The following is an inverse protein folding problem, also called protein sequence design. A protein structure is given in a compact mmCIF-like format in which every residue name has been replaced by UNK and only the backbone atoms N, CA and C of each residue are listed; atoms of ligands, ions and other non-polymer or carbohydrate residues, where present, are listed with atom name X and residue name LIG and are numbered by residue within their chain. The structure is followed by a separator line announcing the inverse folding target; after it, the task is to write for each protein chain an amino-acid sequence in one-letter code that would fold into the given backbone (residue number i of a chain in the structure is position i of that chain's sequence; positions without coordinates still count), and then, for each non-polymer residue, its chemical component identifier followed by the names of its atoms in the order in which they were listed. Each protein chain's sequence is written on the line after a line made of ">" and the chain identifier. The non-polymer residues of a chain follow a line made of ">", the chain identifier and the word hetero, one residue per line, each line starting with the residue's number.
data_IF_123346586715
#
_entry.id   IF_123346586715
#
_cell.length_a   1.000
_cell.length_b   1.000
_cell.length_c   1.000
_cell.angle_alpha   90.00
_cell.angle_beta   90.00
_cell.angle_gamma   90.00
#
_symmetry.space_group_name_H-M   'P 1'
#
loop_
_entity.id
_entity.type
_entity.pdbx_description
1 polymer ?
#
# COMPACT_ATOMS: atom_id res chain seq x y z
N UNK A 1 35.39 29.83 -6.33
CA UNK A 1 35.40 28.58 -6.04
C UNK A 1 34.25 29.08 -4.80
N UNK A 2 34.67 29.49 -3.61
CA UNK A 2 33.50 30.15 -2.53
C UNK A 2 31.96 30.25 -3.16
N UNK A 3 32.13 31.63 -4.35
CA UNK A 3 31.07 31.83 -4.60
C UNK A 3 30.11 30.53 -5.68
N UNK A 4 30.61 30.11 -6.36
CA UNK A 4 29.71 28.72 -6.98
C UNK A 4 29.22 27.94 -5.84
N UNK A 5 30.14 27.69 -5.13
CA UNK A 5 29.48 26.04 -3.81
C UNK A 5 28.70 27.50 -3.24
N UNK A 6 28.68 28.62 -2.81
CA UNK A 6 27.05 29.19 -2.25
C UNK A 6 26.03 29.59 -2.93
N UNK A 7 25.99 29.29 -4.48
CA UNK A 7 25.18 29.39 -5.51
C UNK A 7 24.80 27.79 -5.64
N UNK A 8 25.54 27.04 -5.83
CA UNK A 8 25.13 25.34 -5.73
C UNK A 8 24.35 25.32 -4.92
N UNK A 9 25.10 25.61 -3.62
CA UNK A 9 24.24 25.58 -1.84
C UNK A 9 22.64 25.83 -1.74
N UNK A 10 22.56 27.34 -2.42
CA UNK A 10 21.61 27.83 -2.36
C UNK A 10 20.23 27.28 -3.40
N UNK A 11 20.73 27.11 -4.44
CA UNK A 11 19.68 26.09 -5.72
C UNK A 11 19.37 25.29 -5.13
N UNK A 12 20.34 23.89 -4.54
CA UNK A 12 19.39 22.73 -3.92
C UNK A 12 18.60 22.83 -2.60
N UNK A 13 19.27 23.69 -1.65
CA UNK A 13 17.94 24.25 -0.66
C UNK A 13 16.68 24.59 -1.42
N UNK A 14 16.93 25.44 -2.17
CA UNK A 14 15.52 26.25 -3.03
C UNK A 14 14.70 25.02 -3.92
N UNK A 15 15.61 24.32 -4.60
CA UNK A 15 14.99 22.80 -4.64
C UNK A 15 14.58 21.78 -4.12
N UNK A 16 15.03 21.98 -2.92
CA UNK A 16 14.35 20.52 -1.93
C UNK A 16 13.44 21.14 -1.60
N UNK A 17 13.43 22.29 -0.86
CA UNK A 17 12.10 23.51 -0.29
C UNK A 17 11.20 23.74 -1.50
N UNK A 18 11.11 23.64 -2.56
CA UNK A 18 10.12 23.16 -3.72
C UNK A 18 9.26 21.95 -3.81
N UNK A 19 10.11 20.72 -3.87
CA UNK A 19 9.71 19.70 -3.97
C UNK A 19 8.90 18.78 -2.59
N UNK A 20 9.53 19.61 -1.72
CA UNK A 20 8.81 19.40 0.05
C UNK A 20 7.58 20.67 -0.13
N UNK A 21 7.58 21.43 -0.59
CA UNK A 21 5.98 21.99 -1.02
C UNK A 21 5.19 21.24 -2.05
N UNK A 22 5.73 21.10 -3.03
CA UNK A 22 5.18 20.28 -4.06
C UNK A 22 4.10 18.84 -3.47
N UNK A 23 5.25 18.12 -2.54
CA UNK A 23 4.98 17.79 -1.78
C UNK A 23 3.46 17.33 -1.06
N UNK A 24 3.20 18.28 -0.05
CA UNK A 24 2.54 18.56 1.10
C UNK A 24 1.79 19.82 0.47
N UNK A 25 1.94 20.50 -0.47
CA UNK A 25 0.43 21.77 -0.56
C UNK A 25 0.14 21.36 -2.50
N UNK A 26 -0.94 21.56 -2.16
CA UNK A 26 -1.68 21.82 -3.50
C UNK A 26 -1.92 22.70 -3.78
N UNK A 27 -1.44 23.41 -4.74
CA UNK A 27 -1.76 24.75 -5.95
C UNK A 27 -1.65 24.87 -7.28
N UNK A 28 -2.82 24.75 -8.50
CA UNK A 28 -4.19 25.28 -7.41
C UNK A 28 -4.49 24.01 -6.88
N UNK A 29 -5.29 24.15 -5.60
CA UNK A 29 -6.15 22.84 -5.64
C UNK A 29 -7.17 22.64 -6.14
N UNK A 30 -7.63 21.13 -6.46
CA UNK A 30 -8.95 20.90 -7.51
C UNK A 30 -10.24 21.21 -6.97
N UNK A 31 -11.07 21.41 -7.47
CA UNK A 31 -12.41 21.65 -6.94
C UNK A 31 -12.88 20.06 -6.68
N UNK A 32 -14.03 19.57 -5.30
CA UNK A 32 -14.45 18.57 -4.99
C UNK A 32 -14.95 17.83 -6.21
N UNK A 33 -16.06 18.39 -7.55
CA UNK A 33 -16.27 17.81 -8.80
C UNK A 33 -14.69 17.36 -9.45
N UNK A 34 -13.60 17.83 -9.89
CA UNK A 34 -12.26 17.62 -10.15
C UNK A 34 -12.15 16.94 -9.68
N UNK A 35 -11.60 16.81 -8.17
CA UNK A 35 -11.50 15.42 -7.47
C UNK A 35 -11.93 14.34 -7.87
N UNK A 36 -13.44 14.12 -7.45
CA UNK A 36 -14.24 13.01 -7.45
C UNK A 36 -14.07 12.32 -8.96
N UNK A 37 -14.60 13.41 -9.64
CA UNK A 37 -13.99 12.93 -11.44
C UNK A 37 -12.51 11.97 -11.27
N UNK A 38 -11.55 12.41 -11.19
CA UNK A 38 -10.61 12.14 -11.29
C UNK A 38 -10.64 10.48 -9.96
N UNK A 39 -10.94 10.42 -9.38
CA UNK A 39 -10.62 9.27 -8.40
C UNK A 39 -11.67 8.30 -9.30
N UNK A 40 -13.02 9.07 -9.59
CA UNK A 40 -13.57 7.95 -10.52
C UNK A 40 -12.85 7.17 -11.44
N UNK A 41 -12.15 8.10 -12.55
CA UNK A 41 -11.49 7.84 -13.37
C UNK A 41 -10.64 7.05 -13.12
N UNK A 42 -9.29 7.05 -12.18
CA UNK A 42 -8.63 6.10 -11.19
C UNK A 42 -9.09 4.71 -10.71
N UNK A 43 -10.45 4.69 -10.26
CA UNK A 43 -11.36 3.48 -10.18
C UNK A 43 -11.07 2.59 -11.17
N UNK A 44 -11.67 3.42 -11.66
CA UNK A 44 -12.22 2.60 -13.59
C UNK A 44 -10.83 2.07 -13.93
N UNK A 45 -9.90 2.44 -14.42
CA UNK A 45 -8.81 2.65 -15.19
C UNK A 45 -7.98 1.46 -14.30
N UNK A 46 -7.63 1.27 -13.14
CA UNK A 46 -7.46 0.17 -12.14
C UNK A 46 -7.59 -1.33 -11.95
N UNK A 47 -8.83 -0.65 -12.19
CA UNK A 47 -10.18 -2.11 -11.94
C UNK A 47 -9.77 -2.52 -13.45
N UNK A 48 -10.24 -2.05 -14.61
CA UNK A 48 -9.91 -2.15 -15.96
C UNK A 48 -8.67 -3.04 -16.09
N UNK A 49 -7.40 -2.28 -15.95
CA UNK A 49 -6.12 -3.05 -15.70
C UNK A 49 -6.18 -4.74 -14.62
N UNK A 50 -6.43 -4.54 -13.99
CA UNK A 50 -6.57 -6.01 -12.76
C UNK A 50 -7.52 -6.73 -13.84
N UNK A 51 -8.50 -6.78 -14.28
CA UNK A 51 -9.00 -7.51 -15.20
C UNK A 51 -8.39 -8.07 -16.25
N UNK A 52 -7.22 -7.32 -17.24
CA UNK A 52 -6.72 -7.28 -18.54
C UNK A 52 -5.71 -8.40 -18.17
N UNK A 53 -5.25 -7.32 -16.88
CA UNK A 53 -3.69 -8.93 -16.18
C UNK A 53 -4.36 -10.41 -15.95
N UNK A 54 -5.28 -9.99 -15.26
CA UNK A 54 -5.53 -11.65 -14.40
C UNK A 54 -7.12 -12.52 -15.48
N UNK A 55 -7.05 -13.02 -16.00
CA UNK A 55 -7.91 -14.44 -16.77
C UNK A 55 -8.29 -15.49 -15.72
N UNK A 56 -9.36 -15.89 -15.05
CA UNK A 56 -9.58 -17.32 -14.88
C UNK A 56 -9.33 -18.53 -15.66
N UNK A 57 -9.02 -18.37 -16.57
CA UNK A 57 -9.58 -19.42 -17.81
C UNK A 57 -8.03 -19.38 -18.45
N UNK A 58 -7.39 -20.90 -18.56
CA UNK A 58 -6.27 -20.96 -18.65
C UNK A 58 -4.68 -20.43 -18.60
N UNK A 59 -3.96 -20.68 -19.75
CA UNK A 59 -2.81 -19.69 -19.84
C UNK A 59 -2.78 -18.32 -19.92
N UNK A 60 -3.97 -17.33 -19.98
CA UNK A 60 -4.24 -16.18 -20.22
C UNK A 60 -3.81 -14.72 -19.36
N UNK A 61 -3.74 -15.58 -17.96
CA UNK A 61 -2.92 -14.19 -17.26
C UNK A 61 -1.55 -13.97 -17.30
N UNK A 62 -1.13 -12.49 -17.11
CA UNK A 62 -0.14 -12.22 -17.71
C UNK A 62 0.55 -12.42 -16.10
N UNK A 63 2.07 -11.86 -16.67
CA UNK A 63 3.10 -12.36 -15.43
C UNK A 63 2.34 -11.35 -14.04
N UNK A 64 1.99 -10.22 -14.53
CA UNK A 64 1.34 -9.36 -13.47
C UNK A 64 0.22 -9.97 -12.59
N UNK A 65 -0.93 -10.65 -13.55
CA UNK A 65 -2.15 -10.96 -13.45
C UNK A 65 -1.67 -12.42 -12.42
N UNK A 66 -0.50 -13.09 -12.90
CA UNK A 66 -0.74 -14.16 -11.72
C UNK A 66 0.16 -13.76 -10.21
N UNK A 67 1.02 -12.60 -10.57
CA UNK A 67 1.75 -12.05 -9.08
C UNK A 67 0.68 -11.38 -8.55
N UNK A 68 -0.36 -10.47 -9.29
CA UNK A 68 -1.02 -9.86 -8.28
C UNK A 68 -2.39 -11.02 -7.35
N UNK A 69 -2.36 -11.87 -7.96
CA UNK A 69 -3.06 -13.07 -7.40
C UNK A 69 -2.00 -13.78 -5.94
N UNK A 70 -0.86 -14.21 -6.54
CA UNK A 70 0.07 -15.29 -5.98
C UNK A 70 1.15 -14.89 -4.46
N UNK A 71 1.21 -13.46 -4.42
CA UNK A 71 1.03 -12.61 -3.19
C UNK A 71 -0.18 -12.28 -2.59
N UNK A 72 -0.01 -13.08 -1.14
CA UNK A 72 -1.13 -12.65 -0.12
C UNK A 72 -1.48 -11.37 0.36
N UNK A 73 -0.70 -10.65 0.00
CA UNK A 73 -0.70 -8.90 0.22
C UNK A 73 -1.58 -8.60 -0.87
N UNK A 74 -1.23 -8.47 -1.85
CA UNK A 74 -1.58 -7.92 -2.76
C UNK A 74 -3.26 -8.44 -2.99
N UNK A 75 -3.34 -10.23 -2.86
CA UNK A 75 -4.29 -10.30 -3.08
C UNK A 75 -5.37 -9.88 -2.39
N UNK A 76 -4.88 -10.36 -0.96
CA UNK A 76 -5.78 -9.24 -0.10
C UNK A 76 -6.20 -8.01 -0.33
N UNK A 77 -5.61 -7.05 -0.79
CA UNK A 77 -5.64 -5.62 -1.24
C UNK A 77 -6.74 -5.72 -2.12
N UNK A 78 -6.53 -6.35 -3.36
CA UNK A 78 -7.57 -7.11 -3.96
C UNK A 78 -9.26 -7.53 -3.58
N UNK A 79 -9.06 -8.04 -2.72
CA UNK A 79 -10.40 -8.76 -1.84
C UNK A 79 -10.77 -7.90 -1.26
N UNK A 80 -10.19 -6.57 -0.93
CA UNK A 80 -10.98 -6.15 0.18
C UNK A 80 -11.47 -4.40 -0.72
N UNK A 81 -10.79 -4.55 -1.97
CA UNK A 81 -11.36 -3.27 -2.77
C UNK A 81 -13.03 -4.11 -3.35
N UNK A 82 -13.09 -5.60 -3.73
CA UNK A 82 -14.09 -6.54 -3.66
C UNK A 82 -15.12 -5.85 -2.87
N UNK A 83 -14.71 -5.77 -1.73
CA UNK A 83 -15.76 -6.03 -0.55
C UNK A 83 -16.03 -4.58 -0.30
N UNK A 84 -15.30 -3.51 -0.85
CA UNK A 84 -15.92 -2.24 -0.29
C UNK A 84 -16.66 -1.81 -1.52
N UNK A 85 -16.32 -3.09 -2.45
CA UNK A 85 -17.23 -1.79 -3.90
C UNK A 85 -18.44 -2.61 -4.07
N UNK A 86 -19.76 -1.43 -4.91
CA UNK A 86 -20.91 -2.09 -5.51
C UNK A 86 -20.56 -2.55 -6.91
N UNK A 87 -19.47 -2.31 -7.43
CA UNK A 87 -19.36 -2.68 -8.97
C UNK A 87 -19.30 -4.26 -8.89
N UNK A 88 -19.80 -4.71 -9.74
CA UNK A 88 -19.71 -6.27 -10.08
C UNK A 88 -18.85 -6.70 -10.82
N UNK A 89 -18.19 -6.11 -11.76
CA UNK A 89 -16.96 -6.32 -12.29
C UNK A 89 -16.15 -6.75 -11.03
N UNK A 90 -15.70 -6.18 -10.16
CA UNK A 90 -14.42 -6.15 -8.85
C UNK A 90 -14.60 -6.94 -7.81
N UNK A 91 -16.24 -6.72 -8.03
CA UNK A 91 -16.68 -8.58 -7.16
C UNK A 91 -16.56 -9.69 -7.49
N UNK A 92 -16.66 -9.59 -9.33
CA UNK A 92 -16.48 -10.85 -9.70
C UNK A 92 -14.81 -11.42 -9.18
N UNK A 93 -13.99 -10.31 -9.28
CA UNK A 93 -12.63 -10.41 -9.43
C UNK A 93 -12.21 -10.66 -8.06
N UNK A 94 -12.71 -9.81 -7.17
CA UNK A 94 -12.57 -10.70 -5.72
C UNK A 94 -12.62 -11.80 -5.10
N UNK A 95 -14.32 -12.36 -5.38
CA UNK A 95 -14.23 -13.87 -5.16
C UNK A 95 -13.68 -14.56 -6.31
N UNK A 96 -13.00 -14.14 -7.29
CA UNK A 96 -12.31 -15.37 -8.49
C UNK A 96 -10.92 -15.13 -7.23
N UNK A 97 -9.83 -14.50 -6.88
CA UNK A 97 -9.06 -14.60 -5.68
C UNK A 97 -9.42 -15.56 -4.82
N UNK A 98 -10.46 -15.39 -3.82
CA UNK A 98 -10.98 -15.90 -3.43
C UNK A 98 -10.73 -17.30 -3.08
N UNK A 99 -11.44 -17.84 -4.69
CA UNK A 99 -11.97 -19.20 -4.84
C UNK A 99 -10.46 -19.80 -4.96
N UNK A 100 -9.70 -18.86 -5.84
CA UNK A 100 -8.14 -19.40 -6.04
C UNK A 100 -7.45 -19.87 -4.99
N UNK A 101 -8.22 -19.45 -4.07
CA UNK A 101 -7.02 -19.62 -2.23
C UNK A 101 -7.92 -20.16 -1.63
N UNK A 102 -8.67 -21.02 -1.80
CA UNK A 102 -9.65 -21.96 -1.71
C UNK A 102 -8.79 -23.15 -1.77
N UNK A 103 -8.02 -23.33 -3.12
CA UNK A 103 -7.80 -24.27 -3.84
C UNK A 103 -6.70 -25.35 -2.95
N UNK A 104 -5.85 -24.69 -2.11
CA UNK A 104 -5.30 -25.04 -1.95
C UNK A 104 -5.22 -24.58 -0.51
N UNK A 105 -5.14 -25.73 0.78
CA UNK A 105 -5.48 -24.93 2.47
C UNK A 105 -3.42 -24.52 2.70
N UNK A 106 -3.59 -23.42 2.66
CA UNK A 106 -2.35 -22.63 2.94
C UNK A 106 -2.86 -21.26 3.99
N UNK A 107 -1.99 -20.87 5.01
CA UNK A 107 -1.81 -19.67 6.41
C UNK A 107 -1.67 -19.02 5.47
N UNK A 108 -1.37 -18.63 4.25
CA UNK A 108 -1.17 -17.10 3.66
C UNK A 108 -2.64 -17.08 3.19
N UNK A 109 -3.31 -17.94 3.03
CA UNK A 109 -4.91 -17.65 2.96
C UNK A 109 -5.38 -17.06 3.58
N UNK A 110 -4.68 -17.17 4.88
CA UNK A 110 -5.77 -16.28 6.20
C UNK A 110 -5.57 -14.81 5.88
N UNK A 111 -4.10 -14.15 5.03
CA UNK A 111 -4.39 -12.90 4.60
C UNK A 111 -5.04 -12.12 3.84
N UNK A 112 -5.57 -13.30 2.97
CA UNK A 112 -6.20 -12.91 2.18
C UNK A 112 -8.38 -12.78 2.89
N UNK A 113 -8.59 -14.23 3.46
CA UNK A 113 -9.63 -14.71 3.77
C UNK A 113 -9.44 -14.76 5.31
N UNK A 114 -10.04 -14.33 6.37
CA UNK A 114 -9.76 -14.96 7.82
C UNK A 114 -10.61 -15.88 7.79
N UNK A 115 -11.39 -16.48 6.49
CA UNK A 115 -11.88 -17.86 6.94
C UNK A 115 -11.68 -19.06 6.23
N UNK A 116 -10.53 -18.42 5.63
CA UNK A 116 -9.83 -19.62 4.93
C UNK A 116 -9.33 -21.05 5.66
N UNK A 117 -9.41 -22.09 5.18
CA UNK A 117 -8.82 -23.29 5.84
C UNK A 117 -7.18 -22.87 6.12
N UNK A 118 -6.96 -23.39 6.93
CA UNK A 118 -4.88 -23.12 7.26
C UNK A 118 -4.83 -24.80 7.78
N UNK A 119 -3.76 -24.96 7.29
CA UNK A 119 -2.65 -25.68 7.96
C UNK A 119 -1.58 -25.16 8.36
N UNK A 120 -0.98 -25.64 9.60
CA UNK A 120 -0.03 -24.63 10.35
C UNK A 120 1.08 -24.46 9.41
N UNK A 121 2.27 -23.65 9.34
CA UNK A 121 3.26 -23.15 8.22
C UNK A 121 4.37 -24.14 9.11
N UNK A 122 4.92 -25.09 8.33
CA UNK A 122 6.37 -25.83 8.44
C UNK A 122 7.57 -24.82 8.66
N UNK A 123 7.96 -25.72 9.49
CA UNK A 123 9.15 -25.02 10.26
C UNK A 123 10.04 -24.25 8.60
N UNK A 124 10.35 -24.93 7.80
CA UNK A 124 11.17 -24.86 6.18
C UNK A 124 10.61 -23.29 5.87
N UNK A 125 8.85 -23.59 5.73
CA UNK A 125 8.24 -22.42 5.33
C UNK A 125 8.15 -21.04 6.66
N UNK A 126 8.14 -21.13 7.35
CA UNK A 126 8.47 -20.01 8.36
C UNK A 126 9.95 -19.62 8.08
N UNK A 127 11.22 -20.46 7.64
CA UNK A 127 12.52 -20.20 7.58
C UNK A 127 12.96 -19.26 6.42
N UNK A 128 11.99 -19.84 5.38
CA UNK A 128 12.20 -19.22 3.93
C UNK A 128 11.49 -17.38 3.80
N UNK A 129 10.67 -17.59 4.44
CA UNK A 129 10.44 -15.70 4.82
C UNK A 129 11.10 -14.93 5.17
N UNK A 130 10.76 -13.72 5.25
CA UNK A 130 11.76 -12.15 5.72
C UNK A 130 10.98 -11.90 7.32
N UNK A 131 11.57 -11.53 8.17
CA UNK A 131 11.00 -11.21 9.54
C UNK A 131 9.30 -10.90 9.14
N UNK A 132 9.42 -9.32 8.81
CA UNK A 132 8.18 -8.87 8.29
C UNK A 132 7.10 -9.66 7.36
N UNK A 133 7.26 -10.78 6.69
CA UNK A 133 6.15 -12.09 6.58
C UNK A 133 5.98 -12.62 7.11
N UNK A 134 6.89 -13.35 8.33
CA UNK A 134 6.54 -13.42 9.08
C UNK A 134 5.43 -13.29 10.06
N UNK A 135 5.45 -11.97 10.65
CA UNK A 135 5.37 -10.90 11.30
C UNK A 135 3.41 -10.70 10.70
N UNK A 136 3.33 -10.72 9.54
CA UNK A 136 1.99 -10.69 8.50
C UNK A 136 1.26 -11.88 8.79
N UNK A 137 2.19 -12.85 8.79
CA UNK A 137 1.22 -14.33 9.08
C UNK A 137 0.72 -14.50 10.18
N UNK A 138 1.37 -13.76 11.78
CA UNK A 138 1.22 -14.32 12.39
C UNK A 138 0.31 -12.65 13.06
N UNK A 139 0.13 -11.94 12.32
CA UNK A 139 -0.87 -11.06 12.43
C UNK A 139 -2.82 -11.53 12.02
N UNK A 140 -2.48 -12.02 10.75
CA UNK A 140 -3.55 -12.76 10.34
C UNK A 140 -3.66 -14.16 10.99
N UNK A 141 -2.59 -14.65 11.67
CA UNK A 141 -3.25 -16.17 12.14
C UNK A 141 -2.48 -16.33 13.00
N UNK A 142 -2.70 -15.92 14.77
CA UNK A 142 -1.56 -15.67 15.41
C UNK A 142 -1.50 -16.97 16.02
N UNK A 143 -2.59 -17.49 16.34
CA UNK A 143 -2.79 -18.82 16.79
C UNK A 143 -1.88 -20.65 16.32
N UNK A 144 -1.60 -19.94 14.69
CA UNK A 144 -1.45 -21.13 13.84
C UNK A 144 0.11 -20.40 13.49
N UNK A 145 0.37 -19.41 13.34
CA UNK A 145 1.75 -19.29 13.59
C UNK A 145 2.79 -18.35 14.99
N UNK A 146 3.65 -19.45 15.10
CA UNK A 146 3.86 -18.67 16.07
C UNK A 146 5.27 -18.02 16.19
N UNK A 147 5.32 -17.00 16.74
CA UNK A 147 6.70 -15.92 16.71
C UNK A 147 7.53 -16.29 18.06
N UNK A 148 8.65 -16.33 17.72
CA UNK A 148 10.10 -16.31 18.57
C UNK A 148 9.98 -15.52 19.49
N UNK A 149 9.82 -15.18 21.44
CA UNK A 149 9.73 -14.06 21.81
C UNK A 149 10.70 -12.43 21.35
N UNK A 150 11.41 -12.64 20.80
CA UNK A 150 12.60 -11.65 19.90
C UNK A 150 11.36 -10.80 18.83
N UNK A 151 10.67 -12.10 17.92
CA UNK A 151 10.10 -11.91 16.76
C UNK A 151 9.35 -10.42 17.31
N UNK A 152 8.31 -10.91 18.67
CA UNK A 152 7.46 -10.52 19.44
C UNK A 152 7.79 -9.34 19.53
N UNK A 153 8.93 -9.04 20.00
CA UNK A 153 9.46 -7.75 21.11
C UNK A 153 9.44 -6.50 20.12
N UNK A 154 10.00 -7.64 18.68
CA UNK A 154 10.11 -6.39 17.14
C UNK A 154 9.08 -6.24 16.96
N UNK A 155 8.20 -7.14 16.71
CA UNK A 155 6.97 -6.73 16.10
C UNK A 155 6.12 -5.65 16.95
N UNK A 156 6.17 -5.61 18.03
CA UNK A 156 4.94 -5.10 19.35
C UNK A 156 6.20 -3.33 19.63
N UNK A 157 7.37 -3.68 19.02
CA UNK A 157 8.53 -1.89 19.35
C UNK A 157 7.84 -0.62 18.63
N UNK A 158 7.83 0.15 19.24
CA UNK A 158 7.71 1.13 18.06
C UNK A 158 8.72 1.92 17.72
N UNK A 159 10.08 1.36 18.08
CA UNK A 159 11.43 2.20 17.26
C UNK A 159 12.17 1.06 16.53
N UNK A 160 11.81 0.05 16.02
CA UNK A 160 12.48 -1.49 15.54
C UNK A 160 13.08 -1.30 14.52
N UNK A 161 11.92 -0.03 13.66
CA UNK A 161 12.83 0.46 12.43
C UNK A 161 12.06 1.79 12.34
N UNK A 162 13.08 2.72 12.26
CA UNK A 162 13.48 4.36 11.85
C UNK A 162 12.63 5.07 10.61
N UNK A 163 13.15 4.43 9.74
CA UNK A 163 12.31 4.31 8.75
C UNK A 163 11.91 3.03 7.16
N UNK A 164 11.53 3.76 6.51
CA UNK A 164 10.84 2.81 5.45
C UNK A 164 10.24 1.14 5.70
N UNK A 165 10.45 0.71 6.60
CA UNK A 165 10.58 -0.90 6.74
C UNK A 165 9.19 -1.41 8.05
N UNK A 166 9.19 -0.25 8.34
CA UNK A 166 7.64 0.59 9.45
C UNK A 166 6.30 0.52 8.95
N UNK A 167 6.17 0.40 7.70
CA UNK A 167 5.30 0.20 7.05
C UNK A 167 5.09 -1.11 6.80
N UNK A 168 5.47 -2.15 6.30
CA UNK A 168 5.65 -3.34 6.75
C UNK A 168 4.94 -4.29 7.85
N UNK A 169 5.62 -3.36 9.01
CA UNK A 169 5.48 -3.87 10.83
C UNK A 169 3.80 -3.18 11.04
N UNK A 170 3.40 -1.80 10.57
CA UNK A 170 1.82 -1.78 10.55
C UNK A 170 0.79 -2.26 9.61
N UNK A 171 1.79 -2.94 8.83
CA UNK A 171 0.29 -3.87 8.08
C UNK A 171 0.32 -5.03 8.49
N UNK A 172 1.62 -6.08 9.47
CA UNK A 172 1.36 -6.58 10.04
C UNK A 172 0.64 -6.63 11.43
N UNK A 173 0.74 -5.60 12.32
CA UNK A 173 0.16 -4.65 13.08
C UNK A 173 -1.71 -4.67 12.46
N UNK A 174 -1.83 -4.38 11.83
CA UNK A 174 -3.30 -4.36 11.25
C UNK A 174 -4.07 -5.56 10.94
N UNK A 175 -3.17 -6.38 10.65
CA UNK A 175 -3.83 -7.99 10.24
C UNK A 175 -4.01 -8.34 11.87
N UNK A 176 -3.15 -8.19 13.00
CA UNK A 176 -2.88 -8.41 14.24
C UNK A 176 -4.30 -8.27 15.01
N UNK A 177 -4.58 -6.68 14.54
CA UNK A 177 -5.77 -5.71 15.07
C UNK A 177 -7.69 -6.38 14.72
N UNK A 178 -7.23 -6.50 13.25
CA UNK A 178 -8.37 -7.55 12.69
C UNK A 178 -8.91 -8.71 13.48
N UNK A 179 -7.45 -9.56 13.96
CA UNK A 179 -7.38 -11.02 14.09
C UNK A 179 -8.17 -10.95 15.93
N UNK A 180 -7.24 -10.23 16.63
CA UNK A 180 -7.12 -10.35 18.12
C UNK A 180 -8.00 -9.27 18.35
N UNK A 181 -8.89 -8.25 17.16
CA UNK A 181 -8.96 -6.88 18.14
C UNK A 181 -8.08 -6.36 18.74
N UNK A 182 -9.42 -4.79 18.62
CA UNK A 182 -8.66 -3.06 19.49
C UNK A 182 -7.73 -3.69 20.39
N UNK A 183 -6.67 -2.87 21.08
CA UNK A 183 -6.12 -3.07 22.89
C UNK A 183 -6.07 -1.51 22.48
N UNK A 184 -5.88 -1.17 23.67
CA UNK A 184 -5.43 0.76 24.24
C UNK A 184 -3.85 0.75 23.90
N UNK A 185 -2.93 -0.52 24.37
CA UNK A 185 -1.64 -0.81 24.33
C UNK A 185 -1.40 -0.92 22.72
N UNK A 186 -2.24 -1.89 21.93
CA UNK A 186 -2.10 -1.79 20.26
C UNK A 186 -2.24 -0.65 19.82
N UNK A 187 -3.28 -0.11 20.14
CA UNK A 187 -3.90 1.37 19.40
C UNK A 187 -2.72 2.53 19.65
N UNK A 188 -2.28 2.52 21.15
CA UNK A 188 -1.01 3.53 21.30
C UNK A 188 0.55 3.04 20.42
N UNK A 189 0.33 1.91 19.81
CA UNK A 189 1.77 1.53 19.24
C UNK A 189 1.81 1.72 17.76
N UNK A 190 0.12 1.58 17.40
CA UNK A 190 0.49 2.11 16.00
C UNK A 190 0.16 3.33 15.87
N UNK A 191 -0.72 4.22 16.84
CA UNK A 191 -0.43 5.79 16.53
C UNK A 191 0.72 5.53 16.16
N UNK A 192 2.30 5.47 17.00
CA UNK A 192 3.21 5.94 17.12
C UNK A 192 3.80 5.78 15.58
N UNK A 193 3.84 4.34 15.33
CA UNK A 193 4.33 3.71 14.15
C UNK A 193 3.26 4.83 12.43
N UNK A 194 2.26 4.87 12.38
CA UNK A 194 1.20 5.82 11.68
C UNK A 194 1.91 7.48 11.82
N UNK A 195 2.17 7.46 12.84
CA UNK A 195 2.83 9.69 12.83
C UNK A 195 3.81 9.46 12.22
N UNK A 196 5.07 8.31 12.85
CA UNK A 196 6.39 8.27 11.38
C UNK A 196 5.60 7.93 10.54
N UNK A 197 5.37 7.16 9.86
CA UNK A 197 5.11 7.26 8.40
C UNK A 197 4.44 8.04 7.74
N UNK A 198 3.49 9.31 8.50
CA UNK A 198 3.14 10.27 7.90
C UNK A 198 4.08 11.39 7.82
N UNK A 199 5.08 11.18 8.73
CA UNK A 199 6.27 12.18 8.86
C UNK A 199 6.84 11.93 8.00
N UNK A 200 7.37 10.48 7.77
CA UNK A 200 8.12 10.20 6.49
C UNK A 200 7.44 10.76 5.02
N UNK A 201 6.10 10.30 4.55
CA UNK A 201 5.15 10.88 3.67
C UNK A 201 5.84 12.35 3.36
N UNK A 202 5.45 12.72 4.18
CA UNK A 202 5.56 14.28 4.10
C UNK A 202 7.44 14.72 3.41
N UNK A 203 8.61 14.21 4.12
CA UNK A 203 9.68 14.66 4.06
C UNK A 203 10.34 13.64 2.68
N UNK A 204 9.41 12.61 2.13
CA UNK A 204 9.80 11.70 1.19
C UNK A 204 9.01 12.01 0.42
N UNK A 205 9.25 13.24 -0.80
CA UNK A 205 8.70 13.58 -1.82
C UNK A 205 8.52 13.05 -3.38
N UNK A 206 9.18 11.49 -3.02
CA UNK A 206 9.62 11.05 -4.55
C UNK A 206 8.22 9.97 -4.50
N UNK A 207 7.22 9.97 -5.42
CA UNK A 207 6.13 9.28 -5.32
C UNK A 207 7.07 7.46 -6.26
N UNK A 208 6.95 6.54 -5.41
CA UNK A 208 7.99 5.25 -5.37
C UNK A 208 6.66 4.22 -5.31
N UNK A 209 6.77 3.12 -5.32
CA UNK A 209 6.51 1.98 -4.75
C UNK A 209 6.12 2.52 -3.03
N UNK A 210 7.11 2.60 -1.88
CA UNK A 210 7.00 3.15 -0.85
C UNK A 210 5.99 4.26 -0.45
N UNK A 211 6.13 5.08 -1.48
CA UNK A 211 4.77 6.66 -1.25
C UNK A 211 3.45 6.09 -1.08
N UNK A 212 3.02 5.01 -2.15
CA UNK A 212 1.82 4.42 -2.37
C UNK A 212 1.43 3.15 -0.92
N UNK A 213 2.49 2.72 -0.81
CA UNK A 213 2.68 1.66 0.20
C UNK A 213 1.90 2.40 1.67
N UNK A 214 2.93 3.75 1.80
CA UNK A 214 2.80 4.60 2.96
C UNK A 214 1.22 5.35 3.66
N UNK A 215 0.46 5.26 1.93
CA UNK A 215 -0.48 5.85 1.96
C UNK A 215 -1.53 4.97 1.98
N UNK A 216 -1.71 3.42 1.44
CA UNK A 216 -2.21 2.66 1.60
C UNK A 216 -2.22 2.15 3.14
N UNK A 217 -1.43 1.73 3.68
CA UNK A 217 -1.19 1.47 4.96
C UNK A 217 -1.56 2.47 5.98
N UNK A 218 -1.41 3.55 6.11
CA UNK A 218 -2.50 4.53 6.77
C UNK A 218 -4.00 4.56 6.70
N UNK A 219 -4.00 4.37 5.21
CA UNK A 219 -5.79 4.19 5.06
C UNK A 219 -6.03 2.77 5.71
N UNK A 220 -5.67 1.47 5.66
CA UNK A 220 -5.94 0.24 6.10
C UNK A 220 -5.74 0.06 7.50
N UNK A 221 -4.99 0.88 8.19
CA UNK A 221 -5.00 1.46 9.32
C UNK A 221 -5.74 1.88 10.12
N UNK A 222 -6.87 2.82 9.39
CA UNK A 222 -8.12 3.68 9.44
C UNK A 222 -7.29 4.92 10.18
N UNK A 223 -6.15 5.51 9.70
CA UNK A 223 -6.07 6.95 9.42
C UNK A 223 -6.07 8.16 8.37
N UNK A 224 -7.01 8.20 8.06
CA UNK A 224 -7.35 9.24 6.90
C UNK A 224 -7.06 10.60 7.40
N UNK A 225 -7.39 10.30 8.89
CA UNK A 225 -6.47 12.06 9.07
C UNK A 225 -5.22 12.21 8.96
N UNK A 226 -4.63 11.46 8.82
CA UNK A 226 -2.52 11.51 8.62
C UNK A 226 -2.73 11.47 6.98
N UNK A 227 -3.04 11.25 6.19
CA UNK A 227 -2.79 11.82 4.73
C UNK A 227 -3.57 12.79 4.30
N UNK A 228 -2.27 13.52 3.42
CA UNK A 228 -2.31 14.59 2.80
C UNK A 228 -3.51 14.99 1.75
N UNK A 229 -3.77 15.41 1.20
CA UNK A 229 -4.87 15.52 0.13
C UNK A 229 -3.47 15.46 -1.00
N UNK A 230 -2.79 16.69 -0.96
CA UNK A 230 -1.60 16.54 -2.11
C UNK A 230 -1.35 15.26 -2.36
N UNK A 231 -0.52 14.36 -1.56
CA UNK A 231 -0.47 12.84 -1.70
C UNK A 231 -1.32 12.11 -2.28
N UNK A 232 -2.50 11.92 -1.88
CA UNK A 232 -3.56 11.82 -3.38
C UNK A 232 -3.75 11.64 -4.49
N UNK A 233 -3.75 12.96 -4.63
CA UNK A 233 -3.52 14.05 -6.02
C UNK A 233 -2.08 13.54 -6.67
N UNK A 234 -1.06 13.34 -5.91
CA UNK A 234 -0.12 13.15 -6.57
C UNK A 234 -0.04 11.30 -7.05
N UNK A 235 -0.54 10.51 -6.50
CA UNK A 235 -0.31 8.92 -6.41
C UNK A 235 -1.34 8.96 -7.52
N UNK A 236 -2.64 9.41 -7.75
CA UNK A 236 -3.39 9.50 -9.11
C UNK A 236 -2.89 10.08 -10.34
N UNK A 237 -1.64 11.04 -10.54
CA UNK A 237 -1.54 11.78 -11.25
C UNK A 237 -0.09 10.96 -11.68
N UNK A 238 0.66 10.16 -10.79
CA UNK A 238 1.28 9.19 -10.80
C UNK A 238 0.84 7.79 -11.66
N UNK A 239 -0.66 7.52 -12.18
CA UNK A 239 -1.10 6.55 -12.73
C UNK A 239 -1.06 6.43 -14.02
N UNK A 240 -0.37 5.52 -14.64
CA UNK A 240 -0.40 4.99 -15.71
C UNK A 240 -1.04 5.52 -16.91
N UNK A 241 -1.10 5.58 -18.07
CA UNK A 241 -2.67 5.19 -19.67
C UNK A 241 -2.76 3.95 -19.39
N UNK A 242 -2.11 2.93 -18.91
CA UNK A 242 -3.29 1.51 -18.92
C UNK A 242 -3.78 1.14 -17.44
N UNK A 243 -3.68 2.00 -16.80
CA UNK A 243 -4.15 1.66 -15.17
C UNK A 243 -3.55 1.41 -14.10
N UNK A 244 -2.24 1.10 -14.53
CA UNK A 244 -1.62 0.83 -13.08
C UNK A 244 -0.55 1.77 -12.90
N UNK A 245 0.33 1.31 -11.60
CA UNK A 245 1.80 2.18 -10.80
C UNK A 245 2.52 1.39 -11.38
N UNK A 246 3.88 2.15 -11.76
CA UNK A 246 4.97 1.66 -11.54
C UNK A 246 5.78 1.38 -10.35
N UNK A 247 6.76 0.78 -10.35
CA UNK A 247 7.56 1.03 -9.26
C UNK A 247 8.03 1.72 -8.67
N UNK A 248 8.87 2.62 -9.72
CA UNK A 248 9.97 3.68 -9.98
C UNK A 248 8.82 4.85 -10.59
N UNK A 249 9.23 6.13 -9.83
CA UNK A 249 8.96 7.55 -10.71
C UNK A 249 9.83 8.34 -10.86
N UNK A 250 9.93 8.86 -12.24
CA UNK A 250 10.92 9.83 -12.72
C UNK A 250 12.38 8.80 -12.69
N UNK A 251 12.60 7.86 -12.66
CA UNK A 251 14.06 6.90 -12.19
C UNK A 251 14.17 6.83 -10.82
N UNK A 252 13.40 7.57 -9.65
CA UNK A 252 13.41 7.25 -8.74
C UNK A 252 13.28 6.26 -8.10
N UNK A 253 14.31 5.05 -7.73
CA UNK A 253 13.42 3.61 -7.44
C UNK A 253 13.32 3.97 -5.21
N UNK A 254 12.97 2.40 -5.44
CA UNK A 254 12.45 2.81 -3.70
C UNK A 254 13.86 2.85 -3.28
N UNK A 255 14.97 2.73 -3.34
CA UNK A 255 16.36 2.20 -2.76
C UNK A 255 16.69 4.03 -3.06
N UNK A 256 17.07 4.74 -1.93
CA UNK A 256 17.99 6.33 -1.93
C UNK A 256 18.84 6.24 -2.91
N UNK A 257 19.36 7.36 -3.83
CA UNK A 257 20.24 7.15 -4.80
C UNK A 257 20.61 6.68 -5.57
N UNK A 258 19.99 5.22 -5.85
CA UNK A 258 19.54 4.47 -7.17
C UNK A 258 18.35 5.15 -7.94
N UNK A 259 18.78 5.60 -9.78
CA UNK A 259 18.17 5.57 -10.40
C UNK A 259 17.99 4.87 -11.43
N UNK A 260 16.95 4.52 -11.56
CA UNK A 260 16.75 3.42 -12.79
C UNK A 260 15.93 4.07 -14.11
N UNK A 261 16.70 4.41 -15.48
CA UNK A 261 15.98 5.11 -16.87
C UNK A 261 15.77 3.81 -17.64
N UNK A 262 14.84 2.81 -17.56
CA UNK A 262 14.18 1.82 -18.10
C UNK A 262 12.47 1.89 -18.54
N UNK A 263 12.16 1.24 -19.60
CA UNK A 263 10.63 1.12 -19.91
C UNK A 263 10.59 0.09 -18.93
N UNK A 264 9.80 1.05 -17.92
CA UNK A 264 9.05 0.51 -16.38
C UNK A 264 7.78 0.36 -16.82
N UNK A 265 7.05 -0.60 -17.06
CA UNK A 265 5.77 -1.48 -16.91
C UNK A 265 4.82 -1.49 -15.23
N UNK A 266 3.93 -0.96 -15.37
CA UNK A 266 2.77 -0.92 -14.30
C UNK A 266 3.04 -2.67 -13.59
N UNK A 267 3.50 -2.52 -12.72
CA UNK A 267 3.38 -3.81 -11.44
C UNK A 267 2.37 -4.41 -10.53
N UNK A 268 2.00 -5.34 -10.67
CA UNK A 268 0.86 -6.12 -9.50
C UNK A 268 1.03 -5.39 -8.32
N UNK A 269 2.35 -5.16 -7.21
CA UNK A 269 2.17 -4.51 -6.42
C UNK A 269 2.05 -3.11 -5.96
N UNK A 270 2.46 -2.30 -6.84
CA UNK A 270 2.14 -0.76 -6.98
C UNK A 270 0.68 -0.72 -7.64
N UNK A 271 0.09 -1.03 -8.14
CA UNK A 271 -1.22 -1.39 -9.18
C UNK A 271 -2.05 -1.72 -7.61
N UNK A 272 -1.57 -2.94 -7.33
CA UNK A 272 -2.82 -2.78 -5.85
C UNK A 272 -2.97 -1.96 -4.79
N UNK A 273 -1.84 -1.45 -4.60
CA UNK A 273 -1.74 -0.40 -3.73
C UNK A 273 -2.43 1.08 -3.94
N UNK A 274 -2.29 1.36 -5.21
CA UNK A 274 -2.82 2.72 -5.87
C UNK A 274 -4.25 2.31 -6.14
N UNK A 275 -4.55 1.25 -6.51
CA UNK A 275 -5.73 0.60 -6.46
C UNK A 275 -6.99 0.88 -5.27
N UNK A 276 -6.18 0.23 -4.36
CA UNK A 276 -6.54 -0.03 -2.47
C UNK A 276 -6.94 1.19 -2.06
N UNK A 277 -5.82 2.34 -2.55
CA UNK A 277 -6.14 3.58 -1.74
C UNK A 277 -7.17 4.66 -2.19
N UNK A 278 -7.61 4.07 -3.66
CA UNK A 278 -8.91 4.51 -4.62
C UNK A 278 -9.92 4.33 -3.83
N UNK A 279 -10.19 2.67 -3.49
CA UNK A 279 -11.51 2.50 -3.27
C UNK A 279 -11.63 2.48 -1.89
N UNK A 280 -10.81 2.57 -0.88
CA UNK A 280 -10.76 3.29 0.59
C UNK A 280 -11.48 4.68 0.69
N UNK A 281 -10.67 5.51 -0.36
CA UNK A 281 -11.30 7.04 -0.64
C UNK A 281 -12.25 6.87 -0.36
N UNK A 282 -12.80 6.31 -1.52
CA UNK A 282 -14.43 6.13 -2.33
C UNK A 282 -15.31 6.02 -1.23
N UNK A 283 -15.38 4.48 -0.93
CA UNK A 283 -16.16 3.86 -0.29
C UNK A 283 -15.94 3.40 1.60
N UNK A 284 -14.46 4.02 1.75
CA UNK A 284 -14.77 3.75 3.05
C UNK A 284 -14.50 4.76 4.25
N UNK A 285 -13.96 5.57 3.37
CA UNK A 285 -13.75 7.09 3.73
C UNK A 285 -13.90 8.38 3.00
N UNK A 286 -15.50 8.27 2.50
CA UNK A 286 -15.86 9.34 1.71
C UNK A 286 -16.09 10.78 2.17
N UNK A 287 -15.53 10.26 3.60
CA UNK A 287 -16.25 12.13 4.48
C UNK A 287 -14.34 12.55 4.31
N UNK A 288 -13.64 11.89 4.43
CA UNK A 288 -12.04 12.44 3.83
C UNK A 288 -12.14 13.57 2.57
N UNK A 289 -13.19 13.04 1.96
CA UNK A 289 -13.12 14.05 0.22
C UNK A 289 -14.13 15.00 0.52
N UNK A 290 -14.61 14.95 1.89
CA UNK A 290 -15.66 16.27 1.90
C UNK A 290 -15.22 17.06 2.81
N UNK A 291 -14.24 16.90 3.70
CA UNK A 291 -13.01 17.47 4.44
C UNK A 291 -12.00 18.43 4.01
N UNK A 292 -11.80 17.72 3.10
CA UNK A 292 -10.43 17.96 2.21
C UNK A 292 -10.98 19.16 0.42
N UNK A 293 -12.10 18.70 -0.02
CA UNK A 293 -12.15 19.71 -1.38
C UNK A 293 -13.54 19.82 -0.83
N UNK A 294 -13.67 21.38 -1.73
CA UNK A 294 -14.85 22.08 -2.07
C UNK A 294 -15.21 22.29 -2.99
#
# INVERSE_FOLDING_TARGET
>A
MRRIAASVAILFVLALGAALLNNNVSIPRPSRAEFVGNLDQTLARSTNWALRQYQQIGSGSTPEGRSLLSNSATAHMVVDCASLSSEPRMKALGSSFVDAWKVEANVLGKVVDPAMPTNAPSERELRSLEEYQRWILHGAAPNDVPLSPKELEHMFSPDKYRTGKATHQLFALYFYRKSQGPTPELNRLMQKIEERIAWEAAVDFRVTDLYLQRLAFLLAAGRPDLVRPRWVERAFAAQQIDGGWLESWHGWTRTPYRFSFGDELSNAHSTAQGMWIAYMLKHRYPEWIDKNYK
#
